data_IF_996168718633
#
_entry.id   IF_996168718633
#
_cell.length_a   1.000
_cell.length_b   1.000
_cell.length_c   1.000
_cell.angle_alpha   90.00
_cell.angle_beta   90.00
_cell.angle_gamma   90.00
#
_symmetry.space_group_name_H-M   'P 1'
#
loop_
_entity.id
_entity.type
_entity.pdbx_description
1 polymer ?
#
# COMPACT_ATOMS: atom_id res chain seq x y z
N UNK A 1 5.28 29.14 -25.01
CA UNK A 1 5.97 28.10 -25.52
C UNK A 1 5.21 27.14 -24.51
N UNK A 2 4.51 26.01 -25.23
CA UNK A 2 3.86 24.15 -24.88
C UNK A 2 5.56 24.22 -24.61
N UNK A 3 5.64 23.34 -22.93
CA UNK A 3 6.76 22.62 -22.63
C UNK A 3 6.62 21.40 -22.98
N UNK A 4 6.80 20.60 -23.88
CA UNK A 4 5.93 19.27 -24.50
C UNK A 4 7.36 18.15 -23.53
N UNK A 5 8.13 18.35 -22.85
CA UNK A 5 8.60 17.54 -21.93
C UNK A 5 7.78 17.38 -20.48
N UNK A 6 6.80 17.93 -20.73
CA UNK A 6 6.36 18.51 -18.82
C UNK A 6 5.33 16.62 -18.51
N UNK A 7 4.46 16.49 -19.78
CA UNK A 7 3.64 15.26 -19.67
C UNK A 7 4.68 14.20 -19.49
N UNK A 8 5.82 13.57 -20.07
CA UNK A 8 6.34 12.72 -19.84
C UNK A 8 7.32 12.39 -18.47
N UNK A 9 7.29 13.82 -17.71
CA UNK A 9 8.03 14.01 -16.74
C UNK A 9 6.82 13.71 -15.49
N UNK A 10 5.50 14.43 -15.79
CA UNK A 10 4.42 13.91 -15.06
C UNK A 10 3.90 12.47 -14.98
N UNK A 11 4.25 12.06 -16.09
CA UNK A 11 3.98 10.18 -16.13
C UNK A 11 4.96 9.54 -15.48
N UNK A 12 6.42 9.62 -15.55
CA UNK A 12 7.15 9.22 -15.09
C UNK A 12 7.02 9.10 -13.29
N UNK A 13 6.88 10.60 -12.94
CA UNK A 13 6.69 10.90 -11.54
C UNK A 13 4.73 10.36 -11.10
N UNK A 14 4.16 9.84 -11.71
CA UNK A 14 2.88 9.35 -11.49
C UNK A 14 3.38 8.01 -11.39
N UNK A 15 4.12 6.88 -11.79
CA UNK A 15 4.30 5.67 -11.50
C UNK A 15 4.41 4.95 -9.92
N UNK A 16 3.91 3.59 -9.82
CA UNK A 16 4.12 3.35 -8.51
C UNK A 16 5.20 3.17 -7.82
N UNK A 17 6.73 3.22 -8.66
CA UNK A 17 8.02 3.27 -8.40
C UNK A 17 8.68 4.66 -7.99
N UNK A 18 8.55 5.72 -8.59
CA UNK A 18 8.55 6.93 -8.59
C UNK A 18 7.78 7.59 -6.81
N UNK A 19 7.02 7.17 -6.61
CA UNK A 19 5.80 7.54 -5.13
C UNK A 19 6.42 7.07 -4.56
N UNK A 20 6.84 5.29 -4.29
CA UNK A 20 7.62 4.96 -3.63
C UNK A 20 9.11 5.21 -3.11
N UNK A 21 9.67 5.23 -3.93
CA UNK A 21 10.83 6.36 -3.72
C UNK A 21 10.54 7.79 -2.85
N UNK A 22 9.60 8.44 -2.89
CA UNK A 22 9.20 9.62 -2.46
C UNK A 22 9.25 9.07 -0.95
N UNK A 23 8.71 8.01 -0.67
CA UNK A 23 8.50 8.18 0.84
C UNK A 23 8.79 7.20 1.21
N UNK A 24 10.20 6.94 2.48
CA UNK A 24 10.50 5.49 2.54
C UNK A 24 9.88 4.95 3.61
N UNK A 25 9.03 5.56 4.18
CA UNK A 25 7.94 5.09 5.06
C UNK A 25 7.13 3.35 4.29
N UNK A 26 6.82 4.06 3.48
CA UNK A 26 6.31 3.25 2.22
C UNK A 26 6.61 1.61 2.33
N UNK A 27 7.85 2.05 1.46
CA UNK A 27 9.17 0.93 1.89
C UNK A 27 9.21 0.20 2.90
N UNK A 28 9.39 0.46 3.90
CA UNK A 28 9.82 0.21 5.36
C UNK A 28 8.82 -0.93 5.98
N UNK A 29 7.01 -0.50 5.32
CA UNK A 29 6.16 -1.17 5.56
C UNK A 29 6.02 -2.39 4.47
N UNK A 30 6.00 -2.36 3.69
CA UNK A 30 6.46 -3.24 2.22
C UNK A 30 7.33 -4.14 2.97
N UNK A 31 8.66 -4.00 3.12
CA UNK A 31 9.82 -4.62 4.17
C UNK A 31 8.99 -5.61 5.36
N UNK A 32 8.48 -4.82 6.39
CA UNK A 32 7.35 -5.48 7.55
C UNK A 32 6.61 -6.56 6.82
N UNK A 33 5.93 -6.29 5.92
CA UNK A 33 5.10 -7.33 4.91
C UNK A 33 5.16 -8.28 4.65
N UNK A 34 6.52 -8.29 3.85
CA UNK A 34 7.69 -9.15 3.28
C UNK A 34 7.82 -10.26 4.17
N UNK A 35 8.15 -9.44 5.65
CA UNK A 35 9.07 -10.38 6.70
C UNK A 35 8.25 -11.23 7.47
N UNK A 36 6.64 -10.69 7.48
CA UNK A 36 5.67 -11.20 8.04
C UNK A 36 5.05 -12.15 7.42
N UNK A 37 5.49 -12.31 6.06
CA UNK A 37 4.88 -13.74 5.29
C UNK A 37 6.26 -14.58 5.01
N UNK A 38 7.23 -14.17 5.37
CA UNK A 38 8.41 -15.20 5.50
C UNK A 38 8.69 -15.58 6.93
N UNK A 39 8.32 -15.22 7.72
CA UNK A 39 7.28 -15.72 8.96
C UNK A 39 6.51 -17.04 8.85
N UNK A 40 5.08 -16.49 8.33
CA UNK A 40 4.37 -17.07 7.92
C UNK A 40 4.78 -18.32 7.04
N UNK A 41 5.24 -18.40 6.18
CA UNK A 41 5.46 -19.50 5.59
C UNK A 41 6.96 -20.44 5.93
N UNK A 42 7.96 -19.58 6.01
CA UNK A 42 9.42 -20.28 5.77
C UNK A 42 9.29 -20.66 7.23
N UNK A 43 8.80 -20.22 8.39
CA UNK A 43 8.99 -20.23 9.86
C UNK A 43 7.82 -20.81 10.21
N UNK A 44 6.65 -20.94 9.86
CA UNK A 44 5.05 -21.60 10.59
C UNK A 44 4.62 -21.31 11.15
N UNK A 45 5.19 -19.19 11.51
CA UNK A 45 4.11 -18.93 13.04
C UNK A 45 2.48 -18.48 12.60
N UNK A 46 1.54 -18.95 13.05
CA UNK A 46 0.35 -18.63 12.70
C UNK A 46 -0.14 -18.64 11.28
N UNK A 47 0.28 -19.69 10.16
CA UNK A 47 0.69 -19.84 9.19
C UNK A 47 -1.29 -19.31 8.39
N UNK A 48 -2.10 -19.54 8.70
CA UNK A 48 -3.66 -19.85 8.35
C UNK A 48 -4.16 -17.87 8.79
N UNK A 49 -3.57 -17.24 9.46
CA UNK A 49 -3.94 -15.70 10.28
C UNK A 49 -2.98 -15.06 9.83
N UNK A 50 -1.32 -15.11 9.46
CA UNK A 50 -0.50 -14.23 9.32
C UNK A 50 -0.49 -14.16 7.64
N UNK A 51 -0.84 -14.80 7.05
CA UNK A 51 -0.47 -14.82 5.39
C UNK A 51 -1.61 -13.95 4.97
N UNK A 52 -3.04 -13.92 5.56
CA UNK A 52 -4.08 -12.97 5.27
C UNK A 52 -3.61 -11.70 5.84
N UNK A 53 -3.66 -11.65 6.92
CA UNK A 53 -2.95 -10.02 7.41
C UNK A 53 -1.78 -9.35 7.10
N UNK A 54 -0.56 -10.32 6.46
CA UNK A 54 0.26 -9.54 6.11
C UNK A 54 0.11 -9.56 4.07
N UNK A 55 -0.38 -10.09 3.95
CA UNK A 55 -1.22 -9.74 2.19
C UNK A 55 -1.62 -8.52 2.52
N UNK A 56 -2.52 -8.58 4.09
CA UNK A 56 -3.74 -6.77 3.58
C UNK A 56 -2.91 -5.75 3.65
N UNK A 57 -1.61 -6.02 4.95
CA UNK A 57 -0.69 -4.88 5.00
C UNK A 57 0.19 -4.60 3.88
N UNK A 58 0.53 -5.56 3.22
CA UNK A 58 1.29 -5.27 1.64
C UNK A 58 0.15 -4.36 0.36
N UNK A 59 -0.95 -5.07 0.55
CA UNK A 59 -2.18 -4.08 -0.52
C UNK A 59 -2.18 -2.73 0.07
N UNK A 60 -2.52 -2.83 1.63
CA UNK A 60 -3.04 -1.46 1.46
C UNK A 60 -1.50 -0.13 1.85
N UNK A 61 -0.36 -0.92 1.78
CA UNK A 61 0.88 -0.09 1.91
C UNK A 61 1.79 -0.21 0.31
N UNK A 62 0.62 -0.19 -0.56
CA UNK A 62 0.92 -0.31 -1.94
C UNK A 62 0.75 1.71 -2.66
N UNK A 63 1.82 1.83 -2.76
CA UNK A 63 2.08 3.42 -3.29
C UNK A 63 0.15 3.96 -4.59
N UNK A 64 -0.09 4.42 -4.10
CA UNK A 64 -1.30 5.29 -4.83
C UNK A 64 -2.46 3.89 -5.18
N UNK A 65 -2.41 3.17 -4.14
CA UNK A 65 -3.37 2.04 -4.11
C UNK A 65 -4.70 2.76 -3.68
N UNK A 66 -4.90 3.16 -2.66
CA UNK A 66 -5.89 3.85 -1.78
C UNK A 66 -6.79 2.60 -1.38
N UNK A 67 -6.40 1.38 -0.61
CA UNK A 67 -6.98 0.10 -0.46
C UNK A 67 -7.91 0.52 1.10
N UNK A 68 -7.20 1.55 1.71
CA UNK A 68 -7.98 1.69 2.96
C UNK A 68 -8.28 3.21 3.47
N UNK A 69 -9.38 3.02 4.14
CA UNK A 69 -9.53 4.89 4.16
C UNK A 69 -10.18 4.25 5.79
N UNK A 70 -10.00 4.80 7.19
CA UNK A 70 -10.29 5.08 7.76
C UNK A 70 -11.67 5.49 8.78
N UNK A 71 -11.66 6.97 7.37
CA UNK A 71 -13.19 7.65 7.85
C UNK A 71 -14.35 6.78 7.77
N UNK A 72 -14.31 5.88 6.72
CA UNK A 72 -15.66 4.70 6.06
C UNK A 72 -15.96 4.17 7.41
N UNK A 73 -15.33 3.79 8.45
CA UNK A 73 -15.12 3.11 9.41
C UNK A 73 -15.66 3.55 10.57
N UNK A 74 -15.48 5.33 10.97
CA UNK A 74 -15.29 5.72 11.85
C UNK A 74 -17.00 5.22 13.36
N UNK A 75 -17.51 4.95 12.51
CA UNK A 75 -19.65 4.58 13.18
C UNK A 75 -18.92 3.59 13.84
N UNK A 76 -18.20 2.56 13.54
CA UNK A 76 -18.14 1.28 13.76
C UNK A 76 -19.37 0.06 12.64
N UNK A 77 -19.68 1.23 11.71
CA UNK A 77 -20.20 0.22 10.53
C UNK A 77 -19.65 0.86 9.45
N UNK A 78 -19.97 0.91 8.12
CA UNK A 78 -19.58 1.29 6.86
C UNK A 78 -20.21 2.10 6.57
N UNK A 79 -20.15 3.94 6.88
CA UNK A 79 -20.81 4.62 6.15
C UNK A 79 -20.99 4.70 4.59
N UNK A 80 -22.08 4.38 3.80
CA UNK A 80 -22.39 4.00 2.51
C UNK A 80 -22.17 5.45 2.01
N UNK A 81 -22.56 6.86 2.84
CA UNK A 81 -23.08 8.13 2.08
C UNK A 81 -21.66 8.96 1.79
N UNK A 82 -20.50 8.01 2.17
CA UNK A 82 -19.55 8.61 1.93
C UNK A 82 -18.63 8.10 0.55
N UNK A 83 -18.98 7.30 -0.38
CA UNK A 83 -18.97 7.04 -1.64
C UNK A 83 -19.81 7.50 -2.59
#
# INVERSE_FOLDING_TARGET
MQNYLEPIKEFLLSTGFAQLAADPKVLIMIAISCLLLYLAIVKKYEPLLLIPIAFGMLLTNLPGSNMYHAYLYEGGHVDWALF
#
